data_IF_416554239250
#
_entry.id   IF_416554239250
#
_cell.length_a   1.000
_cell.length_b   1.000
_cell.length_c   1.000
_cell.angle_alpha   90.00
_cell.angle_beta   90.00
_cell.angle_gamma   90.00
#
_symmetry.space_group_name_H-M   'P 1'
#
loop_
_entity.id
_entity.type
_entity.pdbx_description
1 polymer ?
#
# COMPACT_ATOMS: atom_id res chain seq x y z
N UNK A 1 -3.33 -13.25 -23.68
CA UNK A 1 -3.84 -13.01 -22.44
C UNK A 1 -3.99 -11.64 -22.91
N UNK A 2 -4.85 -10.46 -22.68
CA UNK A 2 -4.60 -9.20 -23.18
C UNK A 2 -3.72 -8.72 -21.74
N UNK A 3 -2.82 -7.50 -21.92
CA UNK A 3 -1.77 -7.09 -21.39
C UNK A 3 -2.55 -6.98 -20.12
N UNK A 4 -3.33 -6.20 -20.44
CA UNK A 4 -4.66 -5.67 -18.53
C UNK A 4 -4.89 -6.91 -17.64
N UNK A 5 -4.86 -7.86 -17.99
CA UNK A 5 -5.05 -9.05 -17.27
C UNK A 5 -4.22 -9.53 -16.77
N UNK A 6 -2.58 -9.28 -16.95
CA UNK A 6 -1.84 -10.21 -16.70
C UNK A 6 -0.91 -9.19 -15.75
N UNK A 7 -0.89 -7.94 -15.97
CA UNK A 7 -1.01 -6.40 -15.41
C UNK A 7 -1.67 -6.71 -13.88
N UNK A 8 -3.48 -7.06 -13.96
CA UNK A 8 -3.82 -6.62 -12.70
C UNK A 8 -3.74 -8.11 -12.00
N UNK A 9 -3.11 -9.33 -12.58
CA UNK A 9 -2.71 -10.76 -11.60
C UNK A 9 -1.65 -9.98 -10.52
N UNK A 10 -0.51 -9.44 -11.66
CA UNK A 10 0.73 -8.75 -11.00
C UNK A 10 0.88 -7.60 -9.72
N UNK A 11 -0.48 -6.98 -10.10
CA UNK A 11 -0.74 -6.54 -9.17
C UNK A 11 -1.26 -6.87 -7.88
N UNK A 12 -2.39 -8.07 -7.86
CA UNK A 12 -3.24 -8.26 -6.93
C UNK A 12 -2.06 -9.34 -6.02
N UNK A 13 -1.11 -10.17 -6.83
CA UNK A 13 -0.20 -10.81 -5.90
C UNK A 13 0.19 -10.06 -5.72
N UNK A 14 1.12 -9.03 -5.45
CA UNK A 14 1.93 -7.97 -5.24
C UNK A 14 0.82 -7.53 -3.84
N UNK A 15 0.08 -7.02 -3.75
CA UNK A 15 -0.98 -6.44 -2.93
C UNK A 15 -1.31 -7.35 -1.58
N UNK A 16 -1.62 -8.78 -1.96
CA UNK A 16 -1.41 -10.28 -1.33
C UNK A 16 -0.16 -10.35 -0.81
N UNK A 17 0.92 -10.05 -1.37
CA UNK A 17 2.04 -10.38 -0.86
C UNK A 17 2.96 -8.83 0.54
N UNK A 18 2.08 -7.57 -0.24
CA UNK A 18 2.23 -6.84 1.40
C UNK A 18 1.26 -6.65 2.12
N UNK A 19 0.21 -6.93 1.94
CA UNK A 19 -0.69 -7.21 3.13
C UNK A 19 -0.21 -7.95 3.94
N UNK A 20 0.01 -9.31 3.78
CA UNK A 20 0.19 -10.26 4.51
C UNK A 20 1.62 -9.86 5.37
N UNK A 21 2.58 -9.28 4.33
CA UNK A 21 4.03 -8.78 5.37
C UNK A 21 3.55 -8.04 6.09
N UNK A 22 2.19 -6.89 5.91
CA UNK A 22 1.68 -6.00 7.11
C UNK A 22 1.06 -6.32 7.86
N UNK A 23 0.37 -7.67 7.96
CA UNK A 23 -0.14 -8.30 9.45
C UNK A 23 0.93 -9.12 9.84
N UNK A 24 1.69 -9.68 9.51
CA UNK A 24 2.22 -10.81 10.20
C UNK A 24 3.99 -10.49 10.24
N UNK A 25 4.61 -9.95 9.58
CA UNK A 25 6.20 -9.54 8.89
C UNK A 25 6.42 -8.14 9.72
N UNK A 26 5.66 -7.23 9.91
CA UNK A 26 5.80 -5.72 10.27
C UNK A 26 6.25 -5.58 11.12
N UNK A 27 5.77 -6.34 12.63
CA UNK A 27 6.36 -6.34 14.26
C UNK A 27 5.24 -5.30 14.49
N UNK A 28 4.40 -4.80 13.89
CA UNK A 28 3.00 -4.08 14.11
C UNK A 28 1.77 -4.34 14.50
N UNK A 29 1.19 -4.23 15.43
CA UNK A 29 -0.48 -3.80 15.21
C UNK A 29 -1.46 -3.48 14.30
N UNK A 30 -1.52 -4.12 13.05
CA UNK A 30 -2.08 -3.66 12.32
C UNK A 30 -3.69 -3.78 12.45
N UNK A 31 -4.39 -2.26 12.21
CA UNK A 31 -5.76 -2.71 12.41
C UNK A 31 -6.89 -2.80 11.08
N UNK A 32 -6.08 -2.08 9.85
CA UNK A 32 -6.59 -2.35 8.19
C UNK A 32 -5.72 -1.92 7.31
N UNK A 33 -5.70 -2.63 6.24
CA UNK A 33 -4.79 -2.42 4.74
C UNK A 33 -5.45 -2.48 3.93
N UNK A 34 -6.03 -1.16 3.05
CA UNK A 34 -6.82 -1.30 1.70
C UNK A 34 -6.06 -1.06 0.62
N UNK A 35 -6.36 -1.53 -0.42
CA UNK A 35 -6.20 -0.79 -2.22
C UNK A 35 -6.87 1.19 -1.85
N UNK A 36 -6.24 1.90 -2.41
CA UNK A 36 -6.54 3.35 -2.47
C UNK A 36 -6.42 3.54 -3.97
N UNK A 37 -6.66 4.35 -4.04
CA UNK A 37 -6.38 5.77 -5.37
C UNK A 37 -7.05 5.02 -6.70
N UNK A 38 -6.54 5.73 -8.10
CA UNK A 38 -7.77 5.85 -9.42
C UNK A 38 -7.92 3.84 -9.63
N UNK A 39 -6.80 3.22 -9.25
CA UNK A 39 -7.14 1.79 -9.58
C UNK A 39 -8.35 1.08 -8.72
N UNK A 40 -9.16 1.67 -8.00
CA UNK A 40 -10.41 1.30 -7.66
C UNK A 40 -11.61 2.16 -7.96
N UNK A 41 -11.29 2.69 -8.88
CA UNK A 41 -12.51 3.95 -9.24
C UNK A 41 -12.74 3.75 -11.11
N UNK A 42 -12.13 2.79 -11.36
CA UNK A 42 -12.33 2.59 -13.35
C UNK A 42 -11.45 3.48 -14.14
N UNK A 43 -11.40 4.59 -13.56
CA UNK A 43 -10.33 5.81 -14.64
C UNK A 43 -8.84 5.38 -14.81
N UNK A 44 -8.49 4.15 -15.07
CA UNK A 44 -6.84 4.28 -14.73
C UNK A 44 -6.25 4.57 -16.00
N UNK A 45 -5.57 5.24 -16.22
CA UNK A 45 -4.39 5.19 -17.42
C UNK A 45 -3.37 3.67 -17.41
N UNK A 46 -3.12 2.49 -18.23
CA UNK A 46 -2.33 1.75 -18.19
C UNK A 46 -1.12 1.47 -17.07
N UNK A 47 -0.34 2.29 -17.06
CA UNK A 47 0.87 2.27 -16.09
C UNK A 47 0.19 3.71 -14.80
N UNK A 48 -1.04 3.44 -14.12
CA UNK A 48 -1.43 3.41 -12.95
C UNK A 48 -0.50 3.02 -11.52
N UNK A 49 0.29 3.90 -10.93
CA UNK A 49 0.63 2.91 -9.63
C UNK A 49 -0.34 2.63 -8.91
N UNK A 50 0.13 1.30 -7.80
CA UNK A 50 -1.10 0.62 -6.59
C UNK A 50 -0.64 1.70 -5.64
N UNK A 51 -1.76 2.84 -5.46
CA UNK A 51 -2.52 2.94 -3.66
C UNK A 51 -2.47 2.12 -2.82
N UNK A 52 -2.07 2.15 -1.96
CA UNK A 52 -1.97 0.99 -0.30
C UNK A 52 -2.30 1.76 0.82
N UNK A 53 -3.32 2.04 1.69
CA UNK A 53 -3.58 2.98 2.90
C UNK A 53 -3.35 1.36 4.26
N UNK A 54 -2.39 2.20 4.92
CA UNK A 54 -3.05 1.17 6.33
C UNK A 54 -2.82 2.19 7.28
N UNK A 55 -3.36 1.37 9.03
CA UNK A 55 -2.99 1.83 9.96
C UNK A 55 -2.93 1.05 10.83
N UNK A 56 -2.38 1.55 12.10
CA UNK A 56 -1.54 1.07 13.19
C UNK A 56 -2.16 1.09 14.61
N UNK A 57 -2.31 0.30 15.06
CA UNK A 57 -3.18 0.31 16.16
C UNK A 57 -2.25 1.20 17.14
N UNK A 58 -2.64 1.89 18.15
CA UNK A 58 -2.37 2.63 18.72
C UNK A 58 -1.38 4.07 18.34
N UNK A 59 -1.45 4.48 17.07
CA UNK A 59 -1.20 5.47 16.15
C UNK A 59 0.60 6.08 16.28
N UNK A 60 1.70 5.09 16.20
CA UNK A 60 2.80 5.74 16.48
C UNK A 60 3.52 6.66 15.24
N UNK A 61 4.08 7.03 15.59
CA UNK A 61 4.96 8.31 14.81
C UNK A 61 5.45 7.83 13.30
N UNK A 62 4.48 8.52 12.08
CA UNK A 62 5.10 7.99 10.91
C UNK A 62 6.62 8.13 10.33
N UNK A 63 7.59 8.92 10.64
CA UNK A 63 9.10 8.77 10.35
C UNK A 63 9.76 7.57 11.08
N UNK A 64 9.05 7.22 12.66
CA UNK A 64 9.88 5.67 12.89
C UNK A 64 9.73 4.76 11.98
N UNK A 65 8.18 4.40 11.92
CA UNK A 65 7.38 3.25 11.52
C UNK A 65 8.19 3.16 10.09
N UNK A 66 8.63 4.44 9.36
CA UNK A 66 8.88 4.08 7.95
C UNK A 66 10.12 3.54 7.90
N UNK A 67 10.74 4.24 8.73
CA UNK A 67 12.26 3.71 8.76
C UNK A 67 12.46 2.42 9.25
N UNK A 68 11.85 2.04 10.17
CA UNK A 68 11.67 0.49 10.57
C UNK A 68 11.19 -0.83 9.52
N UNK A 69 9.74 0.11 8.68
CA UNK A 69 9.40 -0.85 7.53
C UNK A 69 9.82 -1.45 6.35
N UNK A 70 11.04 0.10 5.50
CA UNK A 70 11.66 0.32 4.69
C UNK A 70 12.59 -1.17 4.50
N UNK A 71 13.41 -1.07 5.81
CA UNK A 71 14.31 -2.40 6.18
C UNK A 71 13.75 -3.44 5.85
N UNK A 72 12.82 -3.96 6.46
CA UNK A 72 11.92 -4.83 6.58
C UNK A 72 10.88 -5.53 5.18
N UNK A 73 10.68 -4.30 4.61
CA UNK A 73 9.87 -4.83 3.04
C UNK A 73 10.75 -5.16 2.13
N UNK A 74 12.48 -4.67 2.04
CA UNK A 74 13.89 -4.77 1.42
C UNK A 74 14.14 -6.42 1.25
N UNK A 75 13.96 -6.59 2.38
CA UNK A 75 14.46 -7.80 2.94
C UNK A 75 13.26 -9.24 2.44
N UNK A 76 11.75 -8.79 2.87
CA UNK A 76 11.13 -9.92 3.21
C UNK A 76 10.15 -10.03 1.62
N UNK A 77 9.80 -8.49 0.84
CA UNK A 77 9.43 -9.04 -0.53
C UNK A 77 10.45 -8.86 -1.45
N UNK A 78 11.83 -8.54 -0.97
CA UNK A 78 12.77 -8.63 -2.37
C UNK A 78 12.11 -7.29 -3.19
N UNK A 79 12.21 -5.97 -2.82
CA UNK A 79 11.45 -4.99 -3.52
C UNK A 79 12.52 -3.95 -3.22
N UNK A 80 12.49 -2.55 -3.85
CA UNK A 80 13.23 -1.56 -3.63
C UNK A 80 12.00 -0.82 -3.13
N UNK A 81 12.49 0.36 -2.34
CA UNK A 81 11.42 1.45 -1.16
C UNK A 81 12.60 2.48 -1.28
N UNK A 82 11.96 3.67 -0.92
CA UNK A 82 12.31 4.52 -0.95
C UNK A 82 10.88 5.39 -0.12
N UNK A 83 11.49 6.58 0.39
CA UNK A 83 10.58 7.47 1.22
C UNK A 83 10.46 8.67 0.27
N UNK A 84 9.19 8.90 -0.15
CA UNK A 84 8.42 9.81 -1.04
C UNK A 84 8.82 11.47 -0.33
N UNK A 85 8.89 12.72 -1.42
CA UNK A 85 9.57 13.57 -0.89
C UNK A 85 8.79 14.60 0.23
N UNK A 86 7.35 14.09 0.59
CA UNK A 86 7.05 14.68 1.46
C UNK A 86 6.51 13.82 3.20
N UNK A 87 7.77 12.59 3.17
CA UNK A 87 7.62 11.45 3.94
C UNK A 87 6.60 11.44 4.49
N UNK A 88 5.73 11.17 3.56
CA UNK A 88 4.28 10.52 4.38
C UNK A 88 3.87 9.15 3.40
N UNK A 89 5.06 9.04 2.19
CA UNK A 89 4.98 7.77 1.47
C UNK A 89 5.96 7.02 1.59
N UNK A 90 6.12 5.56 1.76
CA UNK A 90 6.68 4.67 1.50
C UNK A 90 6.55 4.11 -0.02
N UNK A 91 7.59 4.44 -1.05
CA UNK A 91 7.37 4.17 -2.64
C UNK A 91 7.98 2.84 -2.47
N UNK A 92 7.50 1.72 -3.26
CA UNK A 92 7.87 0.67 -3.11
C UNK A 92 7.42 -0.01 -5.07
N UNK A 93 8.83 -0.12 -5.74
CA UNK A 93 8.74 -0.92 -6.77
C UNK A 93 9.59 -2.19 -7.17
N UNK A 94 8.93 -2.77 -8.07
CA UNK A 94 9.81 -4.47 -8.37
C UNK A 94 9.19 -4.09 -9.66
N UNK A 95 10.09 -5.09 -11.22
CA UNK A 95 9.92 -5.17 -11.91
C UNK A 95 8.20 -5.70 -12.62
N UNK A 96 7.93 -4.38 -13.09
CA UNK A 96 6.63 -4.07 -13.35
C UNK A 96 5.59 -3.67 -12.55
N UNK A 97 5.57 -3.37 -11.27
CA UNK A 97 4.32 -3.49 -10.25
C UNK A 97 5.47 -2.11 -9.00
N UNK A 98 4.82 -0.78 -9.07
CA UNK A 98 4.89 0.33 -8.62
C UNK A 98 3.66 0.70 -7.35
N UNK A 99 4.19 0.91 -6.06
CA UNK A 99 3.28 1.09 -4.47
C UNK A 99 3.16 1.86 -4.37
N UNK A 100 2.86 3.03 -3.80
CA UNK A 100 2.91 3.80 -2.99
C UNK A 100 2.04 3.06 -1.43
N UNK A 101 2.36 3.27 -0.33
CA UNK A 101 2.37 2.70 0.82
C UNK A 101 1.77 3.85 1.88
N UNK A 102 0.83 3.90 2.29
CA UNK A 102 0.47 5.41 2.85
C UNK A 102 -0.29 5.17 4.88
N UNK A 103 0.58 5.68 5.71
CA UNK A 103 0.17 5.35 6.98
C UNK A 103 -0.76 6.36 7.08
N UNK A 104 -1.92 6.00 7.63
CA UNK A 104 -3.27 6.72 8.25
C UNK A 104 -3.37 6.73 9.41
N UNK A 105 -4.17 7.33 10.14
CA UNK A 105 -5.01 7.55 11.44
C UNK A 105 -5.61 6.41 11.15
N UNK A 106 -6.74 6.06 12.36
CA UNK A 106 -7.53 5.19 12.27
C UNK A 106 -8.77 5.95 11.43
N UNK A 107 -9.11 7.09 12.09
CA UNK A 107 -10.14 7.92 11.72
C UNK A 107 -10.12 8.32 10.31
N UNK A 108 -8.94 8.84 9.39
CA UNK A 108 -8.88 9.21 8.13
C UNK A 108 -8.69 7.79 7.28
N UNK A 109 -8.14 6.59 7.56
CA UNK A 109 -8.31 5.39 7.31
C UNK A 109 -10.04 4.59 7.16
N UNK A 110 -10.63 4.89 8.42
CA UNK A 110 -12.10 5.18 8.51
C UNK A 110 -12.68 5.44 7.07
N UNK A 111 -12.47 6.91 7.59
CA UNK A 111 -13.35 8.11 6.37
C UNK A 111 -12.81 7.30 4.85
N UNK A 112 -11.98 6.92 4.36
CA UNK A 112 -11.68 6.74 3.22
C UNK A 112 -12.00 5.75 2.77
N UNK A 113 -12.15 4.54 3.38
CA UNK A 113 -12.93 3.42 3.06
C UNK A 113 -14.78 3.46 3.50
N UNK A 114 -15.15 4.39 4.55
CA UNK A 114 -16.31 4.41 4.09
C UNK A 114 -17.11 5.57 3.04
N UNK A 115 -16.08 6.62 2.71
CA UNK A 115 -16.42 7.24 1.26
C UNK A 115 -16.53 6.93 0.27
N UNK A 116 -16.34 5.17 0.18
CA UNK A 116 -15.53 4.71 -1.37
C UNK A 116 -17.01 3.45 -1.10
N UNK A 117 -17.52 3.23 0.15
CA UNK A 117 -18.60 2.74 -0.09
C UNK A 117 -20.33 3.05 -0.57
N UNK A 118 -20.13 4.44 -0.90
CA UNK A 118 -20.82 5.37 -0.80
C UNK A 118 -21.49 5.61 -2.65
N UNK A 119 -20.30 5.04 -2.81
CA UNK A 119 -20.28 5.38 -4.71
C UNK A 119 -20.99 4.23 -5.84
N UNK A 120 -20.73 3.34 -4.95
CA UNK A 120 -21.91 1.72 -5.58
C UNK A 120 -23.16 2.00 -5.05
#
# INVERSE_FOLDING_TARGET
>A
MSIRREAELKYSAFYNSLKNFLNYNSGYKIGGVARWGSRTTGEHRDKSDLDVIFWIVRNPSKQKIYLALINKLKKTLKVNTDIGSSSNVIKIWKEGVTCDLVLLSESDYRTQINTRRFIE
#
